data_IF_462785093137
#
_entry.id   IF_462785093137
#
_cell.length_a   1.000
_cell.length_b   1.000
_cell.length_c   1.000
_cell.angle_alpha   90.00
_cell.angle_beta   90.00
_cell.angle_gamma   90.00
#
_symmetry.space_group_name_H-M   'P 1'
#
loop_
_entity.id
_entity.type
_entity.pdbx_description
1 polymer ?
#
# COMPACT_ATOMS: atom_id res chain seq x y z
N UNK A 1 4.27 -3.26 -9.83
CA UNK A 1 2.44 -2.16 -9.28
C UNK A 1 2.48 -0.76 -9.57
N UNK A 2 1.40 -0.57 -10.54
CA UNK A 2 1.49 1.03 -10.99
C UNK A 2 0.96 1.87 -9.64
N UNK A 3 0.81 3.50 -10.07
CA UNK A 3 -0.38 4.20 -9.51
C UNK A 3 -1.38 4.21 -9.67
N UNK A 4 -2.92 3.89 -9.76
CA UNK A 4 -3.84 3.52 -10.03
C UNK A 4 -4.36 2.03 -9.84
N UNK A 5 -3.19 0.96 -9.14
CA UNK A 5 -3.46 0.07 -8.73
C UNK A 5 -4.30 -0.09 -7.34
N UNK A 6 -5.45 -0.99 -7.93
CA UNK A 6 -6.91 -1.37 -6.70
C UNK A 6 -5.53 -2.55 -6.04
N UNK A 7 -5.83 -2.30 -4.57
CA UNK A 7 -4.65 -3.22 -3.67
C UNK A 7 -5.86 -3.65 -2.37
N UNK A 8 -5.62 -5.25 -1.91
CA UNK A 8 -5.77 -5.19 -0.79
C UNK A 8 -4.64 -5.46 0.64
N UNK A 9 -4.81 -4.83 1.67
CA UNK A 9 -3.76 -4.83 2.47
C UNK A 9 -3.88 -6.05 3.41
N UNK A 10 -2.45 -7.06 3.33
CA UNK A 10 -2.64 -8.31 4.35
C UNK A 10 -2.95 -8.13 5.86
N UNK A 11 -3.34 -9.20 6.23
CA UNK A 11 -3.67 -9.10 7.91
C UNK A 11 -2.58 -9.35 8.21
N UNK A 12 -2.26 -8.45 9.56
CA UNK A 12 -1.51 -8.53 10.62
C UNK A 12 -0.97 -7.16 10.42
N UNK A 13 -1.93 -5.91 10.35
CA UNK A 13 -1.54 -4.74 10.31
C UNK A 13 -2.67 -4.23 11.59
N UNK A 14 -2.15 -3.69 12.26
CA UNK A 14 -3.33 -3.11 13.40
C UNK A 14 -2.87 -1.65 13.13
N UNK A 15 -3.76 -1.41 12.66
CA UNK A 15 -3.94 0.68 12.38
C UNK A 15 -5.31 0.82 12.45
N UNK A 16 -5.76 1.76 13.25
CA UNK A 16 -7.05 1.63 13.72
C UNK A 16 -7.54 3.17 12.26
N UNK A 17 -6.74 3.40 11.68
CA UNK A 17 -7.38 4.18 10.49
C UNK A 17 -7.60 3.05 8.86
N UNK A 18 -7.21 1.89 9.12
CA UNK A 18 -7.52 1.07 7.90
C UNK A 18 -8.94 0.42 8.24
N UNK A 19 -9.98 1.03 6.82
CA UNK A 19 -10.98 -0.01 6.74
C UNK A 19 -11.08 -1.17 6.90
N UNK A 20 -12.63 -1.97 7.35
CA UNK A 20 -12.64 -2.83 7.53
C UNK A 20 -12.25 -3.92 6.08
N UNK A 21 -12.53 -3.28 5.04
CA UNK A 21 -12.13 -3.88 3.65
C UNK A 21 -11.05 -4.36 3.54
N UNK A 22 -10.51 -3.47 4.32
CA UNK A 22 -8.72 -3.22 3.80
C UNK A 22 -7.84 -2.87 2.18
N UNK A 23 -9.41 -2.37 1.27
CA UNK A 23 -9.00 -2.06 0.22
C UNK A 23 -8.92 -0.70 -0.33
N UNK A 24 -7.75 -0.69 -1.01
CA UNK A 24 -7.72 0.58 -1.24
C UNK A 24 -6.62 0.97 -2.58
N UNK A 25 -6.83 2.32 -3.15
CA UNK A 25 -5.62 2.64 -4.51
C UNK A 25 -4.18 3.28 -4.04
N UNK A 26 -4.01 2.31 -4.85
CA UNK A 26 -2.36 3.24 -4.79
C UNK A 26 -2.42 4.54 -5.46
N UNK A 27 -2.14 5.08 -5.03
CA UNK A 27 -1.76 6.68 -5.09
C UNK A 27 -0.28 7.06 -5.52
N UNK A 28 0.64 6.43 -4.86
CA UNK A 28 1.97 6.96 -4.78
C UNK A 28 2.87 5.90 -4.44
N UNK A 29 4.24 5.71 -5.14
CA UNK A 29 5.51 5.18 -4.58
C UNK A 29 6.77 5.72 -4.19
N UNK A 30 7.15 4.94 -3.16
CA UNK A 30 8.63 5.82 -2.63
C UNK A 30 9.44 4.69 -2.31
N UNK A 31 10.88 4.62 -3.19
CA UNK A 31 11.90 4.19 -2.89
C UNK A 31 12.47 4.26 -1.84
N UNK A 32 12.62 3.53 -0.44
CA UNK A 32 13.35 3.54 0.52
C UNK A 32 14.63 3.19 0.66
N UNK A 33 15.95 3.84 0.40
CA UNK A 33 17.46 3.54 0.41
C UNK A 33 17.59 3.66 1.87
N UNK A 34 17.90 1.92 2.35
CA UNK A 34 18.51 1.92 3.26
C UNK A 34 19.54 1.60 3.14
N UNK A 35 20.73 2.34 4.15
CA UNK A 35 22.01 1.92 4.14
C UNK A 35 22.54 0.35 4.48
N UNK A 36 21.74 -0.66 5.38
CA UNK A 36 22.01 -1.79 5.71
C UNK A 36 20.88 -2.74 5.31
N UNK A 37 20.00 -2.30 4.10
CA UNK A 37 19.01 -3.19 3.70
C UNK A 37 18.55 -3.30 2.11
N UNK A 38 18.35 -4.10 1.12
CA UNK A 38 17.90 -3.54 -0.03
C UNK A 38 17.01 -2.55 -0.49
N UNK A 39 16.67 -2.00 -1.05
CA UNK A 39 15.62 -1.01 -1.53
C UNK A 39 14.37 -1.45 -1.17
N UNK A 40 13.70 -0.93 -0.35
CA UNK A 40 12.38 -1.74 -0.06
C UNK A 40 11.25 -0.32 -0.65
N UNK A 41 10.27 -1.17 -1.13
CA UNK A 41 9.08 -0.20 -1.65
C UNK A 41 7.65 0.04 -0.83
N UNK A 42 7.96 1.36 -0.81
CA UNK A 42 6.85 1.43 -0.06
C UNK A 42 5.77 2.32 -0.75
N UNK A 43 4.39 1.36 -1.32
CA UNK A 43 3.07 1.70 -1.34
C UNK A 43 2.43 2.80 -0.70
N UNK A 44 1.82 4.19 -1.29
CA UNK A 44 0.83 4.86 -0.59
C UNK A 44 -0.27 4.77 -0.92
N UNK A 45 -1.37 4.18 -0.21
CA UNK A 45 -2.45 3.50 -0.62
C UNK A 45 -3.27 4.77 0.09
N UNK A 46 -4.76 4.98 -0.92
CA UNK A 46 -5.79 6.35 -0.16
C UNK A 46 -6.92 4.94 -0.19
N UNK A 47 -7.80 4.78 0.91
CA UNK A 47 -9.26 4.73 1.54
C UNK A 47 -9.96 4.92 1.23
N UNK A 48 -11.03 4.42 1.17
CA UNK A 48 -12.94 4.96 0.96
C UNK A 48 -12.98 5.67 1.98
N UNK A 49 -12.04 5.65 3.10
CA UNK A 49 -12.41 6.63 4.02
C UNK A 49 -11.55 7.66 4.21
N UNK A 50 -11.46 8.62 3.15
CA UNK A 50 -10.31 9.47 2.46
C UNK A 50 -9.13 9.13 3.41
N UNK A 51 -8.11 8.48 4.33
CA UNK A 51 -7.07 7.97 4.67
C UNK A 51 -6.05 7.83 3.55
N UNK A 52 -4.96 8.19 3.42
CA UNK A 52 -3.52 7.80 2.69
C UNK A 52 -2.83 6.97 3.65
N UNK A 53 -2.68 5.82 3.69
CA UNK A 53 -1.73 5.00 4.41
C UNK A 53 -0.41 4.75 3.50
N UNK A 54 0.78 4.23 4.51
CA UNK A 54 1.74 3.85 3.47
C UNK A 54 1.96 2.02 4.02
N UNK A 55 2.58 1.26 2.90
CA UNK A 55 2.82 -0.31 3.62
C UNK A 55 3.72 -0.31 2.00
N UNK A 56 4.95 -1.50 3.04
CA UNK A 56 5.58 -2.26 2.17
C UNK A 56 5.11 -2.96 1.40
N UNK A 57 5.64 -3.26 0.25
CA UNK A 57 5.19 -4.08 -0.89
C UNK A 57 4.77 -5.49 0.17
N UNK A 58 5.53 -6.29 0.96
CA UNK A 58 5.00 -7.57 1.62
C UNK A 58 3.82 -7.34 2.50
N UNK A 59 3.16 -6.33 2.16
CA UNK A 59 2.02 -6.17 2.91
C UNK A 59 0.63 -5.86 2.28
N UNK A 60 1.02 -5.78 0.67
CA UNK A 60 0.23 -5.36 -0.35
C UNK A 60 0.03 -6.62 -1.43
N UNK A 61 -1.30 -6.68 -1.41
CA UNK A 61 -1.81 -7.94 -2.79
C UNK A 61 -2.90 -6.84 -3.75
N UNK A 62 -2.24 -7.13 -4.94
CA UNK A 62 -2.81 -6.90 -6.21
C UNK A 62 -4.20 -7.26 -6.28
N UNK A 63 -5.17 -6.46 -6.02
CA UNK A 63 -6.67 -6.60 -6.97
C UNK A 63 -6.69 -6.61 -8.22
N UNK A 64 -6.50 -4.90 -8.87
CA UNK A 64 -6.51 -5.14 -10.09
C UNK A 64 -4.90 -4.23 -10.38
N UNK A 65 -4.71 -4.55 -11.82
CA UNK A 65 -3.49 -3.49 -12.19
C UNK A 65 -4.05 -2.31 -13.10
N UNK A 66 -3.66 -1.16 -13.03
CA UNK A 66 -3.68 -0.03 -13.66
C UNK A 66 -3.31 -0.43 -14.74
N UNK A 67 -4.05 -0.10 -16.15
CA UNK A 67 -3.83 -0.09 -17.83
C UNK A 67 -2.54 0.87 -17.59
#
# INVERSE_FOLDING_TARGET
MNIGSLVKIKEGTDDDRLPEHRIGLVVGTQVCHNRHRASELIYHVQFNNGKTLKFFEDFVEIISEAK
#
